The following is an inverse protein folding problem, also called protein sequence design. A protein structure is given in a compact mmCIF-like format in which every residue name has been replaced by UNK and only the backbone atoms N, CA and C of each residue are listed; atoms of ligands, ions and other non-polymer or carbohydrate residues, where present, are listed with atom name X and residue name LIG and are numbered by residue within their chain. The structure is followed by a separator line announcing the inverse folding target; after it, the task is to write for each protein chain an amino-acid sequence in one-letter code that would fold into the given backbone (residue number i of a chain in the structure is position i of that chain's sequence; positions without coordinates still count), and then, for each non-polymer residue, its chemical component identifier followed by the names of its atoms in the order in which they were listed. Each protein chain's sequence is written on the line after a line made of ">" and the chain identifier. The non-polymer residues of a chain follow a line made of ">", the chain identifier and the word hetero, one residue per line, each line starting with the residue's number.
data_IF_931346942606
#
_entry.id   IF_931346942606
#
_cell.length_a   1.000
_cell.length_b   1.000
_cell.length_c   1.000
_cell.angle_alpha   90.00
_cell.angle_beta   90.00
_cell.angle_gamma   90.00
#
_symmetry.space_group_name_H-M   'P 1'
#
loop_
_entity.id
_entity.type
_entity.pdbx_description
1 polymer ?
#
# COMPACT_ATOMS: atom_id res chain seq x y z
N UNK A 1 -4.08 -18.75 27.29
CA UNK A 1 -3.95 -17.88 26.70
C UNK A 1 -3.85 -17.82 24.98
N UNK A 2 -4.25 -16.76 24.58
CA UNK A 2 -4.38 -16.66 23.44
C UNK A 2 -3.88 -15.29 22.92
N UNK A 3 -3.09 -15.91 21.55
CA UNK A 3 -2.19 -15.32 21.11
C UNK A 3 -2.71 -14.82 19.58
N UNK A 4 -3.18 -13.29 19.15
CA UNK A 4 -3.89 -13.30 18.28
C UNK A 4 -3.14 -12.36 16.97
N UNK A 5 -2.82 -12.62 15.81
CA UNK A 5 -2.05 -11.19 14.65
C UNK A 5 -3.19 -10.85 13.77
N UNK A 6 -3.06 -9.79 13.61
CA UNK A 6 -3.75 -8.23 12.74
C UNK A 6 -2.32 -7.71 11.78
N UNK A 7 -3.11 -7.86 10.97
CA UNK A 7 -1.90 -7.07 10.29
C UNK A 7 -3.10 -6.23 9.11
N UNK A 8 -2.90 -4.73 8.82
CA UNK A 8 -3.49 -3.70 8.65
C UNK A 8 -2.98 -2.58 8.08
N UNK A 9 -3.65 -1.85 6.78
CA UNK A 9 -2.86 -1.01 6.62
C UNK A 9 -3.20 0.64 6.92
N UNK A 10 -2.15 0.58 8.25
CA UNK A 10 -2.23 2.10 9.34
C UNK A 10 -1.94 3.07 8.50
N UNK A 11 -1.19 3.08 7.36
CA UNK A 11 -0.69 4.88 7.22
C UNK A 11 -1.04 4.58 5.71
N UNK A 12 -1.66 5.45 4.90
CA UNK A 12 -1.65 5.42 3.36
C UNK A 12 -1.17 6.83 2.84
N UNK A 13 0.11 6.81 1.80
CA UNK A 13 0.41 8.21 1.20
C UNK A 13 0.36 8.47 0.28
N UNK A 14 0.23 9.65 -0.69
CA UNK A 14 0.42 9.43 -2.03
C UNK A 14 1.19 10.70 -2.39
N UNK A 15 2.27 10.30 -3.04
CA UNK A 15 3.54 11.48 -3.23
C UNK A 15 3.94 10.82 -5.29
N UNK A 16 3.76 12.00 -5.73
CA UNK A 16 4.07 11.97 -6.99
C UNK A 16 3.55 10.77 -7.87
N UNK A 17 1.93 10.88 -7.41
CA UNK A 17 1.23 9.54 -7.92
C UNK A 17 1.30 8.15 -7.82
N UNK A 18 2.52 7.91 -6.57
CA UNK A 18 2.66 6.71 -5.97
C UNK A 18 2.21 6.34 -4.77
N UNK A 19 1.34 5.17 -4.58
CA UNK A 19 0.48 5.25 -3.24
C UNK A 19 1.84 3.78 -2.34
N UNK A 20 1.98 4.74 -1.20
CA UNK A 20 2.99 4.21 -0.13
C UNK A 20 2.19 3.82 0.68
N UNK A 21 2.15 2.34 0.96
CA UNK A 21 1.49 1.89 1.85
C UNK A 21 2.11 1.53 3.08
N UNK A 22 1.73 1.64 4.55
CA UNK A 22 2.72 0.94 5.81
C UNK A 22 1.78 0.29 6.40
N UNK A 23 2.35 -1.02 6.22
CA UNK A 23 1.25 -2.24 7.09
C UNK A 23 1.67 -2.33 8.54
N UNK A 24 1.15 -2.32 9.54
CA UNK A 24 0.77 -2.63 10.66
C UNK A 24 0.93 -3.79 11.08
N UNK A 25 1.33 -4.94 11.70
CA UNK A 25 1.59 -6.23 12.32
C UNK A 25 1.65 -6.48 13.41
N UNK A 26 0.07 -6.58 14.17
CA UNK A 26 0.31 -6.66 15.55
C UNK A 26 -0.27 -7.86 16.49
N UNK A 27 0.35 -8.28 17.77
CA UNK A 27 0.27 -9.01 18.19
C UNK A 27 0.10 -8.94 19.50
N UNK A 28 -1.12 -9.87 19.72
CA UNK A 28 -1.76 -9.30 21.23
C UNK A 28 -2.34 -10.69 21.83
N UNK A 29 -1.84 -10.58 22.85
CA UNK A 29 -2.02 -11.53 24.12
C UNK A 29 -3.25 -11.60 25.03
N UNK A 30 -4.66 -12.09 24.75
CA UNK A 30 -5.18 -11.82 25.60
C UNK A 30 -6.04 -10.71 25.30
N UNK A 31 -6.12 -10.15 24.17
CA UNK A 31 -6.49 -8.80 23.88
C UNK A 31 -5.70 -7.63 24.28
N UNK A 32 -4.50 -7.65 24.38
CA UNK A 32 -3.61 -7.21 24.61
C UNK A 32 -2.35 -7.06 24.11
N UNK A 33 -1.97 -5.88 23.44
CA UNK A 33 -0.81 -5.18 22.44
C UNK A 33 0.06 -5.93 23.41
N UNK A 34 0.92 -6.87 22.60
CA UNK A 34 2.53 -6.95 22.97
C UNK A 34 3.50 -6.89 22.19
N UNK A 35 3.22 -6.45 21.25
CA UNK A 35 4.18 -6.20 19.82
C UNK A 35 3.71 -5.48 18.71
N UNK A 36 4.31 -4.75 17.89
CA UNK A 36 3.57 -4.22 16.60
C UNK A 36 5.06 -4.19 15.46
N UNK A 37 4.79 -4.45 14.28
CA UNK A 37 5.93 -4.07 13.22
C UNK A 37 5.40 -3.57 12.47
N UNK A 38 5.93 -3.01 11.52
CA UNK A 38 5.81 -2.41 9.89
C UNK A 38 6.62 -2.28 9.07
N UNK A 39 5.86 -3.41 8.05
CA UNK A 39 6.51 -2.97 6.43
C UNK A 39 6.04 -2.01 5.81
N UNK A 40 6.43 -1.67 4.76
CA UNK A 40 6.46 -1.08 4.10
C UNK A 40 6.78 -1.10 2.56
N UNK A 41 6.03 -0.53 1.38
CA UNK A 41 5.44 -0.69 0.13
C UNK A 41 5.32 0.19 -0.67
N UNK A 42 5.47 0.09 -1.87
CA UNK A 42 4.57 1.77 -2.93
C UNK A 42 4.29 0.60 -3.84
N UNK A 43 3.19 1.09 -4.53
CA UNK A 43 2.42 0.95 -5.88
C UNK A 43 2.44 1.72 -6.39
N UNK A 44 3.46 1.48 -7.67
CA UNK A 44 3.53 2.75 -9.16
C UNK A 44 2.11 2.94 -9.88
N UNK A 45 1.88 4.23 -10.51
CA UNK A 45 0.45 3.87 -11.69
C UNK A 45 1.38 2.29 -12.42
N UNK A 46 -0.02 1.91 -12.36
CA UNK A 46 0.05 0.48 -13.41
C UNK A 46 0.42 -1.12 -12.64
N UNK A 47 0.83 -0.55 -11.24
CA UNK A 47 1.23 -2.01 -10.36
C UNK A 47 0.08 -2.11 -10.46
N UNK A 48 -0.24 -4.16 -10.25
CA UNK A 48 -1.00 -4.93 -9.45
C UNK A 48 -1.60 -4.51 -8.56
N UNK A 49 -2.53 -3.82 -8.08
CA UNK A 49 -3.08 -3.95 -6.56
C UNK A 49 -4.03 -4.92 -6.06
N UNK A 50 -4.48 -5.61 -6.68
CA UNK A 50 -5.25 -6.80 -6.35
C UNK A 50 -5.28 -7.60 -4.69
N UNK A 51 -4.24 -7.51 -4.60
CA UNK A 51 -3.93 -8.37 -3.47
C UNK A 51 -3.67 -7.72 -2.59
N UNK A 52 -4.16 -6.22 -2.50
CA UNK A 52 -3.99 -5.66 -1.30
C UNK A 52 -5.58 -5.43 -0.46
N UNK A 53 -5.72 -4.85 0.77
CA UNK A 53 -6.93 -4.76 1.50
C UNK A 53 -7.70 -3.45 0.16
N UNK A 54 -8.76 -3.95 0.87
CA UNK A 54 -10.37 -2.79 -0.23
C UNK A 54 -9.81 -1.58 0.00
N UNK A 55 -9.43 -1.05 1.26
CA UNK A 55 -8.53 0.22 1.62
C UNK A 55 -8.06 0.53 0.56
N UNK A 56 -6.44 0.00 0.58
CA UNK A 56 -5.58 0.36 0.03
C UNK A 56 -6.11 -0.18 -2.02
N UNK A 57 -6.93 -0.77 -2.56
CA UNK A 57 -7.24 -0.76 -3.52
C UNK A 57 -8.22 0.57 -3.94
N UNK A 58 -8.92 0.58 -2.98
CA UNK A 58 -10.12 1.89 -3.38
C UNK A 58 -9.00 3.09 -3.48
N UNK A 59 -7.91 3.39 -2.69
CA UNK A 59 -6.47 4.28 -3.14
C UNK A 59 -6.38 4.21 -4.18
N UNK A 60 -6.24 2.94 -4.60
CA UNK A 60 -4.97 3.05 -5.75
C UNK A 60 -6.06 3.35 -7.29
N UNK A 61 -7.89 2.90 -6.93
CA UNK A 61 -8.41 2.99 -8.05
C UNK A 61 -8.61 4.59 -8.14
N UNK A 62 -8.35 5.40 -7.12
CA UNK A 62 -8.97 6.38 -7.42
C UNK A 62 -7.40 7.70 -7.98
N UNK A 63 -6.55 6.75 -7.29
CA UNK A 63 -4.90 7.81 -8.07
C UNK A 63 -4.44 7.19 -9.25
N UNK A 64 -4.71 6.02 -9.59
CA UNK A 64 -3.83 4.84 -10.77
C UNK A 64 -5.20 5.49 -11.84
N UNK A 65 -5.65 6.50 -12.31
CA UNK A 65 -6.57 6.79 -13.33
C UNK A 65 -5.76 5.99 -14.78
N UNK A 66 -6.29 5.71 -15.31
CA UNK A 66 -5.57 5.53 -16.85
C UNK A 66 -4.80 6.64 -17.41
N UNK A 67 -5.39 8.20 -16.99
CA UNK A 67 -4.36 9.06 -17.30
C UNK A 67 -2.97 8.96 -16.44
N UNK A 68 -3.18 8.58 -15.43
CA UNK A 68 -1.75 8.65 -14.35
C UNK A 68 -1.38 7.72 -15.03
N UNK A 69 -1.69 6.57 -15.68
CA UNK A 69 -0.65 5.57 -15.58
C UNK A 69 0.23 5.65 -16.85
N UNK A 70 -0.65 6.10 -17.84
CA UNK A 70 -0.25 6.75 -19.03
C UNK A 70 0.89 7.64 -19.14
N UNK A 71 0.60 8.57 -18.41
CA UNK A 71 1.41 9.63 -18.24
C UNK A 71 2.65 9.17 -17.41
N UNK A 72 2.77 7.98 -16.32
CA UNK A 72 3.79 7.24 -15.65
C UNK A 72 4.50 6.40 -17.11
N UNK A 73 4.14 5.67 -17.31
CA UNK A 73 4.59 4.92 -18.63
C UNK A 73 5.40 5.97 -19.38
N UNK A 74 5.11 6.82 -20.08
CA UNK A 74 5.26 7.95 -21.23
C UNK A 74 6.51 8.13 -20.17
N UNK A 75 6.90 8.74 -19.09
CA UNK A 75 8.23 9.58 -18.63
C UNK A 75 9.30 8.46 -17.88
N UNK A 76 8.55 6.89 -17.91
CA UNK A 76 9.87 5.72 -17.66
C UNK A 76 10.01 5.33 -19.32
N UNK A 77 9.45 5.44 -20.32
CA UNK A 77 10.23 5.36 -21.77
C UNK A 77 11.37 6.34 -22.15
N UNK A 78 11.16 8.04 -21.27
CA UNK A 78 11.88 8.82 -21.48
C UNK A 78 13.05 8.35 -20.83
N UNK A 79 12.90 8.43 -19.77
CA UNK A 79 13.97 8.02 -18.92
C UNK A 79 15.04 6.80 -19.12
N UNK A 80 14.07 5.49 -19.92
CA UNK A 80 15.02 4.78 -20.52
C UNK A 80 16.07 5.14 -21.09
N UNK A 81 16.13 6.13 -21.85
CA UNK A 81 16.96 6.61 -23.42
C UNK A 81 18.39 6.99 -22.67
#
# INVERSE_FOLDING_TARGET
>A
MALTEESFADKIEIVNNHVQVRVATVIKRDGEEISRSFHRHVLAPGDDYSAEEAKVQAVCAAVHTPEVIEAYKAAQAEAAE
#
